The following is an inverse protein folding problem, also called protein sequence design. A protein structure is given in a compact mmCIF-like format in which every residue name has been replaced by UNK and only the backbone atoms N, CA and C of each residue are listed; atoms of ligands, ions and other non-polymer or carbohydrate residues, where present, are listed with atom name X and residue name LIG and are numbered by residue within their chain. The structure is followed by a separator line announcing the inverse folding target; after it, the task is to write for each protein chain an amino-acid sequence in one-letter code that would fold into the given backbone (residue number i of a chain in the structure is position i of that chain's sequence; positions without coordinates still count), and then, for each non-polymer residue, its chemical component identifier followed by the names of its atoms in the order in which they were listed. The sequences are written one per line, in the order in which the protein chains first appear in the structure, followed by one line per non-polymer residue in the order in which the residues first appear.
data_IF_865153015658
#
_entry.id   IF_865153015658
#
_cell.length_a   1.000
_cell.length_b   1.000
_cell.length_c   1.000
_cell.angle_alpha   90.00
_cell.angle_beta   90.00
_cell.angle_gamma   90.00
#
_symmetry.space_group_name_H-M   'P 1'
#
loop_
_entity.id
_entity.type
_entity.pdbx_description
1 polymer ?
#
# COMPACT_ATOMS: atom_id res chain seq x y z
N UNK A 1 -65.14 56.70 11.41
CA UNK A 1 -64.21 55.97 12.41
C UNK A 1 -63.43 55.04 11.45
N UNK A 2 -62.61 55.23 10.70
CA UNK A 2 -62.07 54.28 9.69
C UNK A 2 -61.09 53.44 10.33
N UNK A 3 -61.42 51.95 10.41
CA UNK A 3 -60.77 50.97 10.95
C UNK A 3 -59.77 50.50 9.91
N UNK A 4 -58.47 50.42 10.02
CA UNK A 4 -57.58 49.92 9.25
C UNK A 4 -57.53 48.72 9.91
N UNK A 5 -57.54 47.83 9.11
CA UNK A 5 -56.88 46.11 8.90
C UNK A 5 -55.82 45.60 8.30
N UNK A 6 -54.44 45.59 8.96
CA UNK A 6 -53.29 45.07 8.81
C UNK A 6 -52.92 43.95 8.50
N UNK A 7 -52.96 43.60 7.06
CA UNK A 7 -53.05 42.10 6.59
C UNK A 7 -51.44 41.81 6.65
N UNK A 8 -50.87 40.65 7.54
CA UNK A 8 -49.35 39.91 7.58
C UNK A 8 -49.53 39.60 6.21
N UNK A 9 -48.19 39.33 5.64
CA UNK A 9 -48.07 38.11 4.85
C UNK A 9 -47.19 37.34 5.07
N UNK A 10 -47.96 36.26 5.29
CA UNK A 10 -47.87 34.60 4.94
C UNK A 10 -46.84 34.21 4.12
N UNK A 11 -45.06 34.38 4.81
CA UNK A 11 -43.80 33.64 4.32
C UNK A 11 -44.16 32.34 3.86
N UNK A 12 -44.44 32.00 3.11
CA UNK A 12 -43.95 30.44 2.77
C UNK A 12 -42.40 29.86 2.34
N UNK A 13 -42.15 29.37 3.23
CA UNK A 13 -40.81 28.66 3.58
C UNK A 13 -40.78 27.08 2.44
N UNK A 14 -40.39 27.69 1.37
CA UNK A 14 -40.41 26.20 0.37
C UNK A 14 -39.49 25.34 1.31
N UNK A 15 -39.72 23.94 1.80
CA UNK A 15 -38.84 23.08 2.08
C UNK A 15 -38.22 22.63 0.62
N UNK A 16 -36.68 22.72 0.55
CA UNK A 16 -36.55 21.97 -0.61
C UNK A 16 -36.01 20.70 -0.26
N UNK A 17 -36.72 19.73 -0.56
CA UNK A 17 -36.67 18.28 -0.11
C UNK A 17 -35.41 17.70 -1.02
N UNK A 18 -34.34 17.68 -0.58
CA UNK A 18 -33.18 17.26 -1.64
C UNK A 18 -33.72 15.52 -1.60
N UNK A 19 -33.83 14.96 -3.20
CA UNK A 19 -34.06 14.04 -3.58
C UNK A 19 -32.32 13.06 -2.92
N UNK A 20 -32.54 12.24 -2.53
CA UNK A 20 -31.69 11.33 -2.46
C UNK A 20 -30.59 10.87 -3.92
N UNK A 21 -29.17 11.27 -4.08
CA UNK A 21 -28.97 10.96 -5.45
C UNK A 21 -29.44 9.78 -5.77
N UNK A 22 -29.07 9.61 -6.63
CA UNK A 22 -29.67 7.73 -7.33
C UNK A 22 -28.11 7.10 -6.59
N UNK A 23 -28.24 6.05 -6.23
CA UNK A 23 -26.92 5.62 -6.24
C UNK A 23 -26.50 4.69 -7.45
N UNK A 24 -25.43 4.81 -7.52
CA UNK A 24 -24.33 4.34 -8.60
C UNK A 24 -25.25 3.35 -8.94
N UNK A 25 -26.22 3.14 -9.69
CA UNK A 25 -26.01 1.92 -10.54
C UNK A 25 -24.71 0.92 -10.57
N UNK A 26 -24.56 0.31 -9.53
CA UNK A 26 -23.50 -1.26 -10.09
C UNK A 26 -23.79 -1.14 -11.33
N UNK A 27 -22.77 -1.63 -11.66
CA UNK A 27 -22.34 -2.10 -12.91
C UNK A 27 -23.40 -3.38 -12.96
N UNK A 28 -24.29 -3.46 -13.84
CA UNK A 28 -25.27 -5.16 -13.76
C UNK A 28 -23.68 -6.19 -14.25
N UNK A 29 -23.35 -6.88 -12.70
CA UNK A 29 -22.50 -7.85 -13.51
C UNK A 29 -22.66 -8.71 -14.75
N UNK A 30 -22.73 -8.76 -15.84
CA UNK A 30 -22.74 -9.46 -16.83
C UNK A 30 -23.10 -10.77 -17.16
N UNK A 31 -24.02 -11.01 -16.06
CA UNK A 31 -24.88 -12.11 -16.83
C UNK A 31 -26.11 -11.91 -18.30
N UNK A 32 -24.75 -11.57 -19.13
CA UNK A 32 -26.02 -11.71 -20.45
C UNK A 32 -26.10 -13.40 -20.61
N UNK A 33 -27.48 -13.37 -21.00
CA UNK A 33 -27.74 -14.65 -21.29
C UNK A 33 -27.47 -15.66 -22.20
N UNK A 34 -26.32 -15.45 -22.49
CA UNK A 34 -26.03 -16.61 -23.81
C UNK A 34 -24.74 -17.78 -23.05
N UNK A 35 -24.83 -17.37 -21.95
CA UNK A 35 -24.25 -18.83 -21.37
C UNK A 35 -24.62 -19.01 -19.96
N UNK A 36 -24.75 -20.63 -19.87
CA UNK A 36 -25.60 -21.33 -18.87
C UNK A 36 -24.49 -21.12 -17.81
N UNK A 37 -23.04 -20.74 -17.91
CA UNK A 37 -22.41 -21.28 -16.88
C UNK A 37 -22.11 -19.50 -16.28
N UNK A 38 -22.46 -19.47 -14.53
CA UNK A 38 -22.51 -18.81 -13.64
C UNK A 38 -20.79 -17.79 -13.82
N UNK A 39 -20.15 -18.59 -14.09
CA UNK A 39 -18.72 -17.91 -14.15
C UNK A 39 -17.95 -17.72 -15.94
N UNK A 40 -19.38 -17.69 -16.62
CA UNK A 40 -18.92 -17.48 -17.66
C UNK A 40 -18.19 -15.95 -17.72
N UNK A 41 -16.87 -15.99 -18.98
CA UNK A 41 -16.07 -14.53 -18.64
C UNK A 41 -15.72 -14.16 -17.68
N UNK A 42 -15.43 -14.45 -16.73
CA UNK A 42 -14.16 -15.04 -15.73
C UNK A 42 -12.86 -14.95 -16.01
N UNK A 43 -12.33 -13.80 -15.46
CA UNK A 43 -10.63 -13.61 -15.54
C UNK A 43 -9.92 -14.58 -14.11
N UNK A 44 -9.55 -15.28 -14.10
CA UNK A 44 -8.66 -15.64 -12.93
C UNK A 44 -7.52 -15.57 -12.79
N UNK A 45 -6.41 -15.02 -13.93
CA UNK A 45 -5.08 -14.63 -14.07
C UNK A 45 -4.96 -12.95 -13.91
N UNK A 46 -4.46 -12.51 -13.41
CA UNK A 46 -4.31 -11.24 -13.41
C UNK A 46 -3.74 -10.67 -14.86
N UNK A 47 -4.40 -9.58 -15.93
CA UNK A 47 -3.74 -9.44 -17.10
C UNK A 47 -2.26 -9.09 -16.89
N UNK A 48 -1.75 -8.53 -17.91
CA UNK A 48 -0.62 -7.87 -18.11
C UNK A 48 -0.49 -7.44 -19.40
N UNK A 49 -0.28 -5.97 -19.65
CA UNK A 49 -0.66 -5.03 -20.98
C UNK A 49 0.49 -5.63 -21.97
N UNK A 50 0.73 -5.62 -23.69
CA UNK A 50 1.26 -5.96 -24.00
C UNK A 50 2.44 -5.03 -24.86
N UNK A 51 2.25 -3.74 -23.90
CA UNK A 51 3.71 -2.86 -23.25
C UNK A 51 4.93 -3.51 -22.23
N UNK A 52 4.52 -4.63 -21.65
CA UNK A 52 5.41 -4.92 -21.10
C UNK A 52 6.31 -5.98 -22.32
N UNK A 53 7.78 -6.08 -22.18
CA UNK A 53 8.98 -6.82 -22.59
C UNK A 53 8.40 -8.06 -22.12
N UNK A 54 9.10 -9.36 -22.86
CA UNK A 54 9.12 -10.71 -22.35
C UNK A 54 9.61 -11.09 -20.80
N UNK A 55 10.99 -9.80 -20.20
CA UNK A 55 11.53 -10.37 -19.38
C UNK A 55 10.32 -9.56 -18.15
N UNK A 56 9.96 -8.40 -18.06
CA UNK A 56 8.82 -8.23 -17.49
C UNK A 56 7.87 -8.68 -17.17
N UNK A 57 7.31 -9.02 -17.77
CA UNK A 57 5.89 -9.91 -18.14
C UNK A 57 6.41 -11.43 -17.21
N UNK A 58 7.52 -11.63 -17.52
CA UNK A 58 7.71 -12.95 -17.18
C UNK A 58 7.82 -12.88 -14.93
N UNK A 59 8.67 -11.30 -14.76
CA UNK A 59 8.86 -10.94 -13.23
C UNK A 59 7.61 -11.08 -12.81
N UNK A 60 6.56 -10.24 -13.37
CA UNK A 60 5.42 -9.42 -13.44
C UNK A 60 4.30 -10.79 -13.32
N UNK A 61 4.46 -11.55 -13.93
CA UNK A 61 3.53 -12.89 -14.06
C UNK A 61 3.71 -13.55 -12.58
N UNK A 62 5.16 -13.75 -12.29
CA UNK A 62 5.76 -14.56 -11.01
C UNK A 62 5.44 -14.03 -9.50
N UNK A 63 5.67 -12.86 -9.87
CA UNK A 63 5.08 -11.78 -8.82
C UNK A 63 3.69 -12.22 -8.49
N UNK A 64 2.65 -11.66 -9.59
CA UNK A 64 1.46 -11.58 -9.26
C UNK A 64 0.92 -13.00 -8.72
N UNK A 65 1.94 -14.26 -9.08
CA UNK A 65 1.26 -15.69 -8.01
C UNK A 65 1.98 -15.84 -7.02
N UNK A 66 3.42 -14.88 -6.26
CA UNK A 66 3.57 -14.84 -5.04
C UNK A 66 2.47 -13.96 -4.34
N UNK A 67 1.75 -12.49 -5.02
CA UNK A 67 0.91 -11.76 -4.49
C UNK A 67 -0.55 -12.92 -3.56
N UNK A 68 -0.92 -13.58 -4.79
CA UNK A 68 -1.64 -14.67 -4.66
C UNK A 68 -1.57 -15.40 -3.55
N UNK A 69 -0.23 -16.23 -3.16
CA UNK A 69 0.12 -17.23 -2.37
C UNK A 69 0.41 -16.32 -1.36
N UNK A 70 0.86 -15.25 -0.89
CA UNK A 70 0.94 -14.28 -0.02
C UNK A 70 -0.40 -14.64 0.81
N UNK A 71 -1.23 -13.66 0.27
CA UNK A 71 -2.60 -13.20 0.31
C UNK A 71 -3.81 -14.58 0.66
N UNK A 72 -3.45 -15.53 0.16
CA UNK A 72 -4.00 -17.10 0.43
C UNK A 72 -3.52 -17.06 1.91
N UNK A 73 -2.27 -17.41 2.01
CA UNK A 73 -2.06 -18.04 3.29
C UNK A 73 -2.16 -16.48 4.83
N UNK A 74 -1.99 -15.39 4.01
CA UNK A 74 -2.47 -14.53 4.93
C UNK A 74 -4.17 -14.84 5.41
N UNK A 75 -5.20 -14.87 4.55
CA UNK A 75 -6.60 -15.95 4.98
C UNK A 75 -6.53 -16.87 5.48
N UNK A 76 -6.06 -17.82 4.86
CA UNK A 76 -5.65 -19.04 5.72
C UNK A 76 -5.84 -19.21 7.26
N UNK A 77 -4.77 -18.49 7.72
CA UNK A 77 -4.30 -17.69 8.74
C UNK A 77 -5.24 -17.27 9.90
N UNK A 78 -5.85 -16.49 8.99
CA UNK A 78 -7.10 -15.89 10.09
C UNK A 78 -8.69 -16.98 10.25
N UNK A 79 -8.78 -17.87 8.93
CA UNK A 79 -9.71 -19.25 9.02
C UNK A 79 -9.18 -19.65 9.91
N UNK A 80 -8.06 -20.10 10.30
CA UNK A 80 -8.15 -20.94 11.37
C UNK A 80 -8.12 -20.66 12.96
N UNK A 81 -7.29 -19.54 12.94
CA UNK A 81 -7.18 -19.24 14.12
C UNK A 81 -7.72 -17.83 14.46
N UNK A 82 -8.58 -17.00 13.65
CA UNK A 82 -9.34 -15.52 13.87
C UNK A 82 -8.72 -14.91 14.44
N UNK A 83 -9.64 -14.24 15.51
CA UNK A 83 -8.93 -12.95 16.54
C UNK A 83 -8.12 -13.83 17.91
N UNK A 84 -8.19 -15.19 17.88
CA UNK A 84 -7.11 -15.77 18.66
C UNK A 84 -5.87 -15.75 18.62
N UNK A 85 -5.71 -15.24 17.09
CA UNK A 85 -4.03 -15.10 16.57
C UNK A 85 -3.41 -13.53 17.09
N UNK A 86 -2.64 -13.96 18.23
CA UNK A 86 -1.65 -12.96 18.61
C UNK A 86 -1.04 -11.88 17.48
N UNK A 87 -0.87 -12.51 16.56
CA UNK A 87 -0.58 -11.70 15.20
C UNK A 87 -2.15 -10.95 14.02
N UNK A 88 -3.08 -11.24 14.84
CA UNK A 88 -4.13 -10.97 14.25
C UNK A 88 -4.87 -9.64 15.11
N UNK A 89 -4.64 -9.70 16.39
CA UNK A 89 -4.81 -8.86 17.69
C UNK A 89 -4.35 -7.39 17.58
N UNK A 90 -2.65 -7.77 16.74
CA UNK A 90 -1.80 -7.01 16.74
C UNK A 90 -1.88 -5.88 15.73
N UNK A 91 -2.90 -6.52 14.68
CA UNK A 91 -2.51 -5.12 13.27
C UNK A 91 -4.37 -5.12 13.33
N UNK A 92 -5.45 -5.68 14.16
CA UNK A 92 -7.01 -5.39 13.94
C UNK A 92 -7.88 -5.48 15.39
N UNK A 93 -6.91 -5.51 16.19
CA UNK A 93 -7.24 -5.33 17.36
C UNK A 93 -8.65 -7.04 17.66
N UNK A 94 -9.58 -6.28 18.51
CA UNK A 94 -10.90 -7.56 18.59
C UNK A 94 -11.99 -7.40 17.49
N UNK A 95 -11.23 -7.28 16.09
CA UNK A 95 -12.79 -6.85 15.29
C UNK A 95 -12.93 -8.22 14.38
N UNK A 96 -14.32 -8.29 13.96
CA UNK A 96 -14.52 -9.69 13.25
C UNK A 96 -13.64 -9.69 12.02
N UNK A 97 -13.15 -10.92 11.62
CA UNK A 97 -11.97 -11.12 10.79
C UNK A 97 -12.94 -11.10 9.09
N UNK A 98 -14.23 -10.41 9.45
CA UNK A 98 -14.82 -10.94 8.18
C UNK A 98 -14.30 -10.08 6.91
N UNK A 99 -13.85 -8.49 7.34
CA UNK A 99 -13.70 -7.69 6.71
C UNK A 99 -12.19 -7.79 5.74
N UNK A 100 -11.40 -8.42 6.31
CA UNK A 100 -9.85 -8.83 6.27
C UNK A 100 -9.99 -9.89 5.36
N UNK A 101 -11.02 -11.15 5.40
CA UNK A 101 -11.04 -11.93 4.85
C UNK A 101 -11.34 -11.93 3.66
N UNK A 102 -12.45 -11.22 3.57
CA UNK A 102 -13.24 -10.36 2.64
C UNK A 102 -12.15 -9.68 1.41
N UNK A 103 -10.99 -8.69 1.91
CA UNK A 103 -10.28 -8.40 1.41
C UNK A 103 -9.30 -8.91 0.75
N UNK A 104 -9.03 -10.17 1.22
CA UNK A 104 -7.84 -11.31 1.05
C UNK A 104 -8.67 -12.01 -0.24
N UNK A 105 -9.79 -12.67 0.50
CA UNK A 105 -10.34 -13.24 -1.28
C UNK A 105 -11.03 -12.56 -2.71
N UNK A 106 -11.17 -11.59 -2.60
CA UNK A 106 -11.06 -10.63 -3.60
C UNK A 106 -10.31 -10.75 -4.13
N UNK A 107 -8.87 -10.60 -4.13
CA UNK A 107 -7.78 -10.98 -4.80
C UNK A 107 -7.27 -12.36 -5.23
N UNK A 108 -7.60 -13.49 -4.61
CA UNK A 108 -7.29 -15.21 -4.36
C UNK A 108 -8.24 -15.65 -5.22
N UNK A 109 -10.09 -15.10 -5.53
CA UNK A 109 -10.80 -15.76 -5.99
C UNK A 109 -11.83 -14.77 -6.76
N UNK A 110 -11.36 -13.46 -6.77
CA UNK A 110 -12.56 -12.71 -7.72
C UNK A 110 -11.83 -12.65 -8.73
N UNK A 111 -12.72 -12.47 -9.58
CA UNK A 111 -12.95 -11.99 -11.41
C UNK A 111 -12.24 -10.76 -11.58
N UNK A 112 -10.65 -11.15 -12.25
CA UNK A 112 -9.74 -9.97 -12.45
C UNK A 112 -9.62 -9.51 -13.63
N UNK A 113 -10.91 -9.66 -14.40
CA UNK A 113 -11.79 -8.76 -15.53
C UNK A 113 -10.76 -7.16 -15.53
N UNK A 114 -11.47 -6.86 -14.36
CA UNK A 114 -11.07 -5.13 -14.17
C UNK A 114 -10.01 -4.58 -13.77
N UNK A 115 -8.37 -5.30 -13.96
CA UNK A 115 -7.54 -4.87 -13.51
C UNK A 115 -6.51 -5.79 -15.00
N UNK A 116 -5.59 -4.51 -15.10
CA UNK A 116 -4.29 -4.45 -15.91
C UNK A 116 -3.67 -3.61 -15.61
N UNK A 117 -2.44 -4.83 -15.48
CA UNK A 117 -0.69 -4.62 -15.23
C UNK A 117 -0.24 -3.99 -16.55
N UNK A 118 0.37 -2.97 -16.55
CA UNK A 118 1.02 -1.99 -17.53
C UNK A 118 2.66 -1.78 -16.99
N UNK A 119 3.60 -1.57 -18.57
CA UNK A 119 5.02 -1.52 -18.37
C UNK A 119 5.77 -0.24 -19.20
N UNK A 120 4.49 0.41 -19.98
CA UNK A 120 4.68 1.79 -20.19
C UNK A 120 4.40 2.84 -19.18
N UNK A 121 4.85 3.96 -19.59
CA UNK A 121 4.42 5.62 -18.70
C UNK A 121 3.13 5.95 -19.32
N UNK A 122 2.11 6.02 -19.45
CA UNK A 122 1.39 6.38 -20.36
C UNK A 122 1.19 8.15 -19.74
N UNK A 123 1.14 8.38 -18.68
CA UNK A 123 1.00 9.55 -17.56
C UNK A 123 2.33 10.24 -16.98
N UNK A 124 3.44 9.25 -18.07
CA UNK A 124 4.49 10.08 -17.54
C UNK A 124 4.94 10.23 -15.79
N UNK A 125 4.71 9.28 -15.10
CA UNK A 125 4.80 9.56 -13.41
C UNK A 125 6.12 8.97 -13.45
N UNK A 126 6.39 7.83 -13.89
CA UNK A 126 7.62 6.99 -14.04
C UNK A 126 8.70 8.09 -14.19
N UNK A 127 8.99 8.87 -14.81
CA UNK A 127 9.71 9.79 -14.83
C UNK A 127 10.32 10.71 -13.12
N UNK A 128 9.06 10.15 -12.29
CA UNK A 128 9.41 11.27 -10.89
C UNK A 128 10.54 10.30 -10.19
N UNK A 129 11.55 10.90 -9.24
CA UNK A 129 12.11 9.77 -8.55
C UNK A 129 11.60 9.58 -7.36
N UNK A 130 12.09 8.30 -6.99
CA UNK A 130 11.32 7.07 -6.24
C UNK A 130 10.07 7.02 -6.87
N UNK A 131 9.38 6.91 -7.90
CA UNK A 131 8.35 6.30 -8.29
C UNK A 131 9.10 5.03 -8.72
N UNK A 132 7.77 3.78 -8.36
CA UNK A 132 7.77 2.16 -8.63
C UNK A 132 6.93 2.13 -9.30
N UNK A 133 5.74 2.70 -9.40
CA UNK A 133 4.62 2.56 -10.47
C UNK A 133 3.59 3.50 -9.53
N UNK A 134 2.02 3.44 -10.24
CA UNK A 134 1.16 4.23 -9.72
C UNK A 134 -0.18 3.49 -10.69
N UNK A 135 -1.50 3.78 -10.01
CA UNK A 135 -2.29 3.60 -9.88
C UNK A 135 -3.25 4.32 -11.21
N UNK A 136 -3.18 4.48 -12.26
CA UNK A 136 -3.65 5.37 -13.14
C UNK A 136 -5.03 6.36 -12.94
N UNK A 137 -5.44 6.12 -11.39
CA UNK A 137 -6.54 7.08 -11.66
C UNK A 137 -8.10 7.40 -12.39
N UNK A 138 -8.33 8.68 -12.98
CA UNK A 138 -9.84 8.58 -13.75
C UNK A 138 -9.44 8.28 -14.93
N UNK A 139 -7.95 8.81 -15.54
CA UNK A 139 -7.50 8.51 -16.69
C UNK A 139 -7.75 6.61 -17.74
N UNK A 140 -7.80 5.83 -16.23
CA UNK A 140 -8.11 4.53 -16.56
C UNK A 140 -8.04 3.78 -15.10
N UNK A 141 -9.38 3.78 -15.03
CA UNK A 141 -9.51 3.28 -13.36
C UNK A 141 -9.05 1.48 -12.97
N UNK A 142 -9.05 0.93 -14.01
CA UNK A 142 -9.09 -0.79 -13.55
C UNK A 142 -7.07 -0.48 -14.32
N UNK A 143 -6.42 0.29 -14.34
CA UNK A 143 -5.26 0.28 -14.82
C UNK A 143 -3.84 0.84 -14.09
N UNK A 144 -2.80 -0.26 -13.37
CA UNK A 144 -1.37 0.52 -12.96
C UNK A 144 -0.31 -0.09 -13.83
N UNK A 145 0.67 0.97 -14.17
CA UNK A 145 1.75 1.27 -14.36
C UNK A 145 2.68 1.00 -13.47
N UNK A 146 3.92 -0.12 -13.65
CA UNK A 146 4.86 -0.98 -12.93
C UNK A 146 6.36 -0.05 -13.78
N UNK A 147 7.06 1.12 -13.05
CA UNK A 147 8.21 1.57 -13.13
C UNK A 147 9.18 0.86 -13.57
N UNK A 148 10.29 0.84 -13.83
CA UNK A 148 11.33 0.53 -13.78
C UNK A 148 12.25 0.18 -12.62
N UNK A 149 11.79 1.40 -11.47
CA UNK A 149 12.58 0.88 -10.33
C UNK A 149 11.67 -0.16 -9.39
N UNK A 150 10.53 -0.58 -9.69
CA UNK A 150 10.17 -1.94 -9.36
C UNK A 150 10.97 -3.29 -9.74
N UNK A 151 11.76 -3.25 -11.10
CA UNK A 151 12.48 -4.17 -11.33
C UNK A 151 13.90 -4.21 -10.84
N UNK A 152 13.92 -3.08 -10.46
CA UNK A 152 15.24 -2.80 -9.90
C UNK A 152 15.48 -3.42 -8.95
N UNK A 153 14.53 -2.76 -7.69
CA UNK A 153 14.42 -2.86 -6.20
C UNK A 153 13.38 -3.71 -5.80
N UNK A 154 12.53 -4.85 -6.16
CA UNK A 154 11.80 -5.86 -5.76
C UNK A 154 12.05 -6.76 -5.58
N UNK A 155 11.86 -7.36 -4.38
CA UNK A 155 12.82 -8.82 -4.33
C UNK A 155 11.43 -9.79 -4.32
N UNK A 156 11.87 -11.75 -4.69
CA UNK A 156 11.17 -12.14 -4.67
C UNK A 156 10.49 -12.68 -3.07
N UNK A 157 9.37 -13.26 -2.75
CA UNK A 157 9.04 -13.46 -1.61
C UNK A 157 9.56 -14.55 -0.94
N UNK A 158 10.32 -15.20 -1.74
CA UNK A 158 11.13 -16.43 -0.93
C UNK A 158 12.78 -15.76 -0.60
N UNK A 159 13.13 -14.75 0.11
CA UNK A 159 13.67 -14.48 0.58
C UNK A 159 13.44 -13.53 1.73
N UNK A 160 12.18 -13.48 1.79
CA UNK A 160 11.41 -13.19 3.35
C UNK A 160 12.37 -13.86 4.52
N UNK A 161 12.70 -12.57 5.44
CA UNK A 161 13.35 -12.62 6.91
C UNK A 161 14.95 -12.91 6.02
N UNK A 162 15.40 -12.82 4.90
CA UNK A 162 17.19 -12.27 4.65
C UNK A 162 17.18 -11.33 3.69
N UNK A 163 18.82 -11.38 4.16
CA UNK A 163 19.35 -9.84 4.02
C UNK A 163 19.01 -8.46 4.90
N UNK A 164 18.81 -9.04 6.04
CA UNK A 164 18.67 -8.12 6.38
C UNK A 164 16.69 -7.45 6.62
N UNK A 165 16.45 -7.98 6.01
CA UNK A 165 14.47 -7.67 6.57
C UNK A 165 14.49 -8.33 7.52
N UNK A 166 13.46 -6.74 7.59
CA UNK A 166 12.26 -7.53 9.34
C UNK A 166 11.30 -6.40 8.87
N UNK A 167 10.39 -6.84 9.37
CA UNK A 167 8.71 -6.70 9.00
C UNK A 167 8.35 -4.74 9.91
N UNK A 168 8.95 -4.50 10.63
CA UNK A 168 8.43 -3.41 11.12
C UNK A 168 9.91 -1.91 11.04
N UNK A 169 11.22 -2.80 10.57
CA UNK A 169 11.80 -2.07 10.43
C UNK A 169 12.33 -2.21 8.64
N UNK A 170 11.62 -2.36 8.00
CA UNK A 170 11.58 -2.64 6.50
C UNK A 170 10.53 -2.22 5.49
N UNK A 171 10.86 -1.50 4.35
CA UNK A 171 9.96 -0.83 3.65
C UNK A 171 8.39 -2.04 3.33
N UNK A 172 7.41 -1.65 3.68
CA UNK A 172 6.44 -2.81 3.29
C UNK A 172 6.38 -3.09 2.02
N UNK A 173 6.95 -2.29 0.79
CA UNK A 173 6.97 -3.04 -0.63
C UNK A 173 8.10 -3.73 -0.93
N UNK A 174 8.70 -4.16 -0.22
CA UNK A 174 10.24 -4.62 -0.33
C UNK A 174 10.04 -5.74 -0.99
N UNK A 175 9.21 -6.70 -1.11
CA UNK A 175 8.44 -7.81 -1.74
C UNK A 175 7.72 -7.17 -3.00
N UNK A 176 7.99 -7.75 -4.13
CA UNK A 176 6.95 -7.70 -5.41
C UNK A 176 5.50 -8.52 -4.91
N UNK A 177 5.48 -9.27 -4.08
CA UNK A 177 4.08 -9.58 -3.46
C UNK A 177 3.34 -8.50 -3.01
N UNK A 178 3.90 -7.98 -1.76
CA UNK A 178 3.28 -6.84 -0.93
C UNK A 178 3.25 -5.54 -1.48
N UNK A 179 4.08 -5.43 -2.57
CA UNK A 179 4.07 -4.41 -3.78
C UNK A 179 3.01 -4.49 -4.39
N UNK A 180 2.74 -5.57 -4.95
CA UNK A 180 1.35 -5.95 -5.72
C UNK A 180 0.12 -5.84 -5.02
N UNK A 181 0.07 -6.73 -3.52
CA UNK A 181 -1.41 -6.53 -3.10
C UNK A 181 -1.46 -4.83 -2.88
N UNK A 182 -0.46 -4.03 -2.38
CA UNK A 182 -0.79 -3.13 -1.73
C UNK A 182 -1.45 -2.32 -3.58
N UNK A 183 -0.97 -2.15 -4.78
CA UNK A 183 -1.52 -1.63 -5.97
C UNK A 183 -2.73 -2.14 -6.32
N UNK A 184 -3.03 -3.18 -5.81
CA UNK A 184 -4.65 -4.11 -6.19
C UNK A 184 -5.16 -3.53 -5.33
N UNK A 185 -5.25 -2.99 -4.08
CA UNK A 185 -6.60 -2.01 -3.08
C UNK A 185 -6.94 -0.91 -4.09
N UNK A 186 -5.97 -0.07 -4.18
CA UNK A 186 -5.74 1.09 -5.04
C UNK A 186 -6.91 0.71 -6.40
N UNK A 187 -7.46 -0.28 -6.91
CA UNK A 187 -7.82 -0.44 -8.07
C UNK A 187 -9.53 -0.63 -7.59
N UNK A 188 -10.19 -0.03 -8.50
CA UNK A 188 -11.64 -0.06 -7.56
C UNK A 188 -12.00 -1.99 -8.38
N UNK A 189 -12.05 -2.78 -8.89
CA UNK A 189 -12.42 -4.00 -9.07
C UNK A 189 -12.40 -4.53 -7.61
N UNK A 190 -11.01 -4.48 -6.98
CA UNK A 190 -10.44 -5.02 -6.19
C UNK A 190 -11.03 -3.93 -4.53
N UNK A 191 -10.26 -3.03 -4.58
CA UNK A 191 -10.42 -1.93 -3.11
C UNK A 191 -12.05 -1.86 -2.91
N UNK A 192 -12.40 -1.71 -4.30
CA UNK A 192 -13.94 -0.85 -3.92
C UNK A 192 -14.11 -0.19 -3.71
N UNK A 193 -13.14 1.08 -3.52
CA UNK A 193 -13.44 2.21 -2.70
C UNK A 193 -13.31 1.76 -1.39
N UNK A 194 -13.21 0.70 -1.20
CA UNK A 194 -13.63 0.77 0.84
C UNK A 194 -12.41 0.24 1.34
N UNK A 195 -10.98 -0.40 0.98
CA UNK A 195 -9.84 -0.38 0.98
C UNK A 195 -9.35 1.05 0.62
N UNK A 196 -8.69 1.55 1.95
CA UNK A 196 -8.56 2.76 1.96
C UNK A 196 -7.36 2.88 2.60
N UNK A 197 -6.47 4.05 2.55
CA UNK A 197 -5.23 4.17 3.59
C UNK A 197 -5.69 5.06 4.73
N UNK A 198 -5.90 4.21 5.97
CA UNK A 198 -5.68 5.06 7.26
C UNK A 198 -4.50 5.38 7.98
N UNK A 199 -3.28 4.33 7.38
CA UNK A 199 -2.06 4.50 8.08
C UNK A 199 -1.17 4.13 6.92
N UNK A 200 0.24 4.86 6.59
CA UNK A 200 1.09 4.90 6.27
C UNK A 200 2.27 4.15 6.16
N UNK A 201 2.41 4.01 7.68
CA UNK A 201 3.82 3.09 7.78
C UNK A 201 3.71 1.79 8.90
N UNK A 202 4.44 1.13 9.46
CA UNK A 202 4.63 -0.08 10.73
C UNK A 202 3.98 1.13 12.26
N UNK A 203 4.51 1.79 12.08
CA UNK A 203 3.80 2.17 13.43
C UNK A 203 2.26 3.01 13.62
N UNK A 204 2.00 3.50 12.08
CA UNK A 204 0.39 4.15 11.88
C UNK A 204 -0.20 2.99 12.25
N UNK A 205 -0.08 2.05 11.42
CA UNK A 205 -0.64 0.72 11.47
C UNK A 205 -0.89 0.19 13.03
N UNK A 206 -0.16 0.06 13.80
CA UNK A 206 0.08 -0.47 14.76
C UNK A 206 -0.96 0.03 16.07
N UNK A 207 -0.64 1.70 15.67
CA UNK A 207 -2.01 2.46 16.43
C UNK A 207 -2.77 2.43 16.27
N UNK A 208 -3.70 2.19 14.51
CA UNK A 208 -4.93 2.37 14.08
C UNK A 208 -5.39 1.04 14.65
N UNK A 209 -4.62 0.14 14.76
CA UNK A 209 -5.19 -1.32 15.75
C UNK A 209 -6.00 -0.74 16.91
N UNK A 210 -5.11 -0.08 17.55
CA UNK A 210 -5.13 0.37 19.56
C UNK A 210 -6.14 0.97 18.96
N UNK A 211 -6.50 2.28 18.20
CA UNK A 211 -7.65 3.61 17.94
C UNK A 211 -8.69 3.64 17.41
N UNK A 212 -8.73 2.68 16.63
CA UNK A 212 -9.64 3.10 15.51
C UNK A 212 -9.87 1.26 15.34
N UNK A 213 -10.29 0.46 15.18
CA UNK A 213 -10.28 -0.75 14.98
C UNK A 213 -11.64 -0.92 13.83
N UNK A 214 -12.15 0.01 13.46
CA UNK A 214 -13.07 0.23 12.80
C UNK A 214 -12.51 0.37 10.88
N UNK A 215 -11.40 0.67 11.12
CA UNK A 215 -10.22 1.00 10.02
C UNK A 215 -9.63 0.37 9.79
N UNK A 216 -9.07 -0.28 10.74
CA UNK A 216 -7.83 -1.62 10.65
C UNK A 216 -8.03 -2.16 9.58
N UNK A 217 -9.10 -2.99 9.01
CA UNK A 217 -9.29 -4.17 8.49
C UNK A 217 -9.88 -3.66 7.15
N UNK A 218 -9.91 -2.43 6.92
CA UNK A 218 -9.58 -1.81 5.55
C UNK A 218 -8.71 -0.70 5.35
N UNK A 219 -7.77 -0.83 5.61
CA UNK A 219 -6.76 -0.15 5.44
C UNK A 219 -5.72 -1.10 5.20
N UNK A 220 -4.69 -0.36 3.33
CA UNK A 220 -4.41 -1.33 2.81
C UNK A 220 -2.78 -1.26 3.38
N UNK A 221 -2.22 -0.95 4.30
CA UNK A 221 -1.19 -0.77 4.58
C UNK A 221 -0.90 -1.87 6.13
N UNK A 222 -2.37 -1.70 6.84
CA UNK A 222 -2.60 -2.69 7.52
C UNK A 222 -2.74 -4.51 7.03
N UNK A 223 -3.45 -4.30 5.77
CA UNK A 223 -3.44 -5.63 5.39
C UNK A 223 -1.93 -6.17 4.69
N UNK A 224 -1.45 -5.22 4.25
CA UNK A 224 0.16 -5.58 3.48
C UNK A 224 1.05 -5.95 4.93
N UNK A 225 1.13 -5.31 6.02
CA UNK A 225 1.88 -5.65 7.05
C UNK A 225 1.29 -6.83 7.57
N UNK A 226 0.31 -7.50 8.14
CA UNK A 226 -0.42 -8.35 8.51
C UNK A 226 0.21 -9.64 7.66
N UNK A 227 -0.44 -9.54 5.81
CA UNK A 227 -0.12 -10.16 5.43
C UNK A 227 1.95 -10.93 5.29
N UNK A 228 2.48 -10.00 5.29
CA UNK A 228 4.25 -10.22 5.62
C UNK A 228 4.54 -10.92 6.71
N UNK A 229 3.84 -10.22 7.87
CA UNK A 229 4.59 -11.01 8.77
C UNK A 229 3.83 -12.39 9.44
N UNK A 230 2.24 -12.69 8.82
CA UNK A 230 1.85 -14.04 9.00
C UNK A 230 2.72 -14.98 8.10
N UNK A 231 2.66 -14.37 6.93
CA UNK A 231 4.08 -15.44 6.43
C UNK A 231 5.17 -15.56 7.18
N UNK A 232 6.04 -14.43 7.37
CA UNK A 232 7.11 -14.32 8.35
C UNK A 232 7.35 -15.50 8.93
N UNK A 233 6.04 -15.70 10.06
CA UNK A 233 5.87 -16.17 11.26
C UNK A 233 5.93 -17.74 10.80
N UNK A 234 4.72 -18.23 9.68
CA UNK A 234 4.31 -19.51 9.74
C UNK A 234 5.07 -20.36 8.68
N UNK A 235 5.79 -19.25 7.48
CA UNK A 235 6.34 -19.89 6.07
C UNK A 235 7.75 -19.83 6.47
N UNK A 236 8.25 -18.34 6.74
CA UNK A 236 9.53 -18.04 6.11
C UNK A 236 10.47 -18.86 7.08
N UNK A 237 9.83 -18.64 8.72
CA UNK A 237 10.74 -18.99 10.11
C UNK A 237 10.22 -19.35 10.67
N UNK A 238 9.51 -20.27 10.51
CA UNK A 238 8.24 -20.79 11.44
C UNK A 238 8.60 -21.16 12.98
N UNK A 239 7.56 -20.06 13.32
CA UNK A 239 7.53 -19.92 15.04
C UNK A 239 8.30 -19.05 15.10
N UNK A 240 9.06 -17.98 14.18
CA UNK A 240 9.79 -17.42 15.18
C UNK A 240 9.45 -15.79 13.67
N UNK A 241 9.63 -16.04 13.18
CA UNK A 241 9.41 -14.65 11.97
C UNK A 241 10.78 -13.69 11.90
N UNK A 242 10.65 -12.68 11.86
CA UNK A 242 11.50 -11.87 11.57
C UNK A 242 10.61 -10.15 11.67
N UNK A 243 10.06 -10.05 13.22
CA UNK A 243 9.33 -9.17 13.26
C UNK A 243 10.04 -7.38 13.42
N UNK A 244 10.99 -7.75 13.74
CA UNK A 244 11.65 -6.67 13.80
C UNK A 244 11.51 -5.69 15.45
N UNK A 245 11.64 -4.55 15.75
CA UNK A 245 11.41 -3.86 16.92
C UNK A 245 10.92 -2.31 15.54
N UNK A 246 9.60 -1.90 16.47
CA UNK A 246 9.07 -0.57 15.97
C UNK A 246 10.40 0.68 16.62
N UNK A 247 10.61 1.70 15.83
CA UNK A 247 11.39 2.85 16.08
C UNK A 247 10.43 3.79 17.22
N UNK A 248 10.97 3.35 18.25
CA UNK A 248 10.43 4.35 19.44
C UNK A 248 10.49 5.57 19.20
N UNK A 249 9.90 6.71 18.50
CA UNK A 249 10.28 7.88 18.56
C UNK A 249 10.19 8.75 19.17
N UNK A 250 11.13 8.27 20.98
CA UNK A 250 10.95 9.19 21.67
C UNK A 250 11.43 10.50 21.40
N UNK A 251 10.43 11.28 21.09
CA UNK A 251 10.64 12.88 20.93
C UNK A 251 10.97 13.88 22.38
N UNK A 252 11.89 12.91 23.16
CA UNK A 252 12.69 13.84 24.38
C UNK A 252 13.70 14.69 23.55
N UNK A 253 13.19 15.81 23.92
CA UNK A 253 14.27 17.10 23.78
C UNK A 253 14.40 17.03 25.28
N UNK A 254 15.50 16.29 25.55
CA UNK A 254 16.45 16.88 26.80
C UNK A 254 17.49 17.17 26.25
N UNK A 255 18.22 18.40 26.47
CA UNK A 255 19.45 19.03 26.72
C UNK A 255 20.36 18.47 27.66
N UNK A 256 21.17 17.64 27.97
CA UNK A 256 21.96 17.68 28.92
C UNK A 256 23.49 17.17 28.63
N UNK A 257 24.22 18.09 28.27
CA UNK A 257 25.63 17.65 28.29
C UNK A 257 26.55 17.20 29.53
N UNK A 258 26.83 15.89 29.69
CA UNK A 258 27.75 15.73 30.13
C UNK A 258 28.76 14.74 29.65
N UNK A 259 30.33 15.71 29.72
CA UNK A 259 32.11 14.50 29.11
C UNK A 259 32.41 13.72 30.01
N UNK A 260 32.89 12.69 29.14
CA UNK A 260 34.60 11.90 29.21
C UNK A 260 34.16 10.34 29.80
N UNK A 261 35.14 10.04 29.56
CA UNK A 261 36.80 9.92 29.03
C UNK A 261 36.82 8.44 28.66
N UNK A 262 38.32 8.68 27.85
CA UNK A 262 39.44 7.97 27.41
C UNK A 262 39.40 6.62 27.45
N UNK A 263 39.74 5.90 27.10
CA UNK A 263 40.99 4.97 26.65
C UNK A 263 41.82 4.85 25.21
N UNK A 264 43.01 4.80 25.58
CA UNK A 264 43.64 4.76 24.52
C UNK A 264 43.86 3.09 24.07
N UNK A 265 44.64 2.83 22.42
CA UNK A 265 45.50 1.91 21.92
C UNK A 265 45.71 2.54 21.01
N UNK A 266 46.84 2.44 20.76
CA UNK A 266 48.03 2.65 19.92
C UNK A 266 48.17 1.14 18.68
N UNK A 267 48.50 1.94 17.19
CA UNK A 267 49.27 0.82 16.05
C UNK A 267 49.42 2.58 15.10
N UNK A 268 51.14 2.58 14.72
CA UNK A 268 51.32 3.14 14.22
C UNK A 268 51.54 2.70 12.84
N UNK A 269 51.84 3.49 11.58
CA UNK A 269 52.04 3.56 10.17
C UNK A 269 52.58 3.17 9.26
N UNK A 270 52.16 3.08 7.99
CA UNK A 270 52.99 3.24 6.97
C UNK A 270 52.43 3.59 5.54
N UNK A 271 52.92 4.10 4.71
CA UNK A 271 52.87 5.17 3.76
C UNK A 271 52.05 4.83 2.24
N UNK A 272 51.55 6.06 2.52
CA UNK A 272 51.21 6.69 1.39
C UNK A 272 51.95 6.67 -0.29
N UNK A 273 51.62 6.29 -1.15
CA UNK A 273 52.23 7.66 -2.81
C UNK A 273 50.78 8.34 -2.90
N UNK A 274 51.48 9.92 -3.10
CA UNK A 274 50.40 11.16 -3.63
C UNK A 274 50.43 10.57 -5.40
N UNK A 275 49.48 11.05 -6.02
CA UNK A 275 49.02 12.19 -7.13
C UNK A 275 48.01 12.45 -7.26
N UNK A 276 47.89 13.26 -6.94
CA UNK A 276 47.69 14.98 -8.14
C UNK A 276 46.24 14.90 -9.05
N UNK A 277 45.43 16.29 -7.95
CA UNK A 277 44.69 17.24 -9.19
C UNK A 277 43.48 16.96 -9.87
N UNK A 278 42.53 17.33 -9.37
CA UNK A 278 41.28 17.43 -10.63
C UNK A 278 40.16 17.87 -9.23
N UNK A 279 39.40 18.97 -8.91
CA UNK A 279 38.33 19.35 -8.29
C UNK A 279 37.41 20.45 -9.55
N UNK A 280 36.58 19.24 -10.07
CA UNK A 280 35.40 20.11 -10.76
C UNK A 280 34.49 20.82 -9.58
N UNK A 281 34.12 22.23 -9.47
CA UNK A 281 33.29 22.77 -9.13
C UNK A 281 32.17 22.04 -8.93
N UNK A 282 31.28 21.79 -8.24
CA UNK A 282 30.08 21.54 -7.83
C UNK A 282 28.78 22.52 -8.08
N UNK A 283 28.63 22.80 -9.49
CA UNK A 283 27.04 24.07 -9.53
C UNK A 283 26.05 23.17 -9.05
N UNK A 284 25.35 23.83 -7.48
CA UNK A 284 24.54 23.48 -6.77
C UNK A 284 23.21 23.34 -7.84
N UNK A 285 22.43 22.88 -7.95
CA UNK A 285 21.09 22.92 -8.82
C UNK A 285 20.02 23.56 -7.81
N UNK A 286 19.33 24.44 -8.32
CA UNK A 286 18.58 24.32 -7.45
C UNK A 286 17.43 23.68 -6.57
N UNK A 287 17.42 23.59 -5.52
CA UNK A 287 16.70 22.87 -4.98
C UNK A 287 14.75 23.16 -5.22
N UNK A 288 14.21 22.66 -5.94
CA UNK A 288 13.06 22.73 -6.04
C UNK A 288 12.10 22.15 -5.64
N UNK A 289 11.56 22.68 -4.22
CA UNK A 289 10.92 21.55 -3.16
C UNK A 289 9.47 21.23 -4.12
N UNK A 290 9.39 19.86 -4.98
CA UNK A 290 8.52 19.46 -5.68
C UNK A 290 7.25 19.37 -4.39
N UNK A 291 6.40 19.78 -3.82
CA UNK A 291 5.10 19.33 -3.30
C UNK A 291 4.76 18.14 -3.68
N UNK A 292 4.76 16.63 -3.11
CA UNK A 292 3.84 16.05 -3.77
C UNK A 292 2.34 16.33 -5.00
N UNK A 293 1.78 15.51 -5.83
CA UNK A 293 0.66 15.72 -6.00
C UNK A 293 -0.48 15.08 -4.97
N UNK A 294 -1.66 15.98 -4.14
CA UNK A 294 -2.23 15.81 -3.23
C UNK A 294 -3.02 14.20 -2.97
N UNK A 295 -3.28 13.74 -3.94
CA UNK A 295 -3.13 12.08 -3.88
C UNK A 295 -1.78 11.06 -3.63
N UNK A 296 -0.56 11.44 -3.70
CA UNK A 296 0.45 10.90 -3.55
C UNK A 296 1.02 10.95 -2.27
N UNK A 297 1.37 9.48 -1.67
CA UNK A 297 2.73 9.75 -0.22
C UNK A 297 3.57 9.17 -0.59
N UNK A 298 4.60 8.91 0.21
CA UNK A 298 5.56 8.54 0.16
C UNK A 298 5.87 7.66 0.98
N UNK A 299 6.07 6.04 1.13
CA UNK A 299 6.44 5.27 1.67
C UNK A 299 7.78 5.25 2.62
N UNK A 300 8.09 4.80 3.71
CA UNK A 300 9.29 4.58 4.11
C UNK A 300 10.52 3.88 3.12
N UNK A 301 11.30 4.47 2.86
CA UNK A 301 12.15 3.96 1.73
C UNK A 301 11.73 4.99 0.64
N UNK A 302 11.54 6.07 0.41
CA UNK A 302 11.15 6.84 -0.24
C UNK A 302 10.58 6.47 -1.58
N UNK A 303 10.06 5.33 -1.82
CA UNK A 303 8.78 4.99 -2.93
C UNK A 303 7.49 5.83 -2.75
N UNK A 304 7.34 6.43 -4.01
CA UNK A 304 6.17 7.33 -3.82
C UNK A 304 4.71 6.69 -4.40
N UNK A 305 3.63 6.23 -3.81
CA UNK A 305 2.03 5.66 -4.41
C UNK A 305 1.80 7.41 -4.31
N UNK A 306 0.49 7.04 -5.68
CA UNK A 306 -0.61 8.03 -5.86
C UNK A 306 -1.61 7.40 -6.12
N UNK A 307 -2.66 7.39 -5.65
CA UNK A 307 -4.24 7.17 -5.23
C UNK A 307 -4.93 8.15 -6.93
#
# INVERSE_FOLDING_TARGET
MIGIASALPLALVAVASAAPAPLAVRQEAPFTTTSTAWDAGAVTQFPIHSSCNASQTHQLATALNETVLLVQHAKEHILRWGNESEVYQKYFGDRPPYDAIGAYEIIVSGDKSGVLFRCDNPDGNCALEGWGGHWRGENATGETVICDLSYETRRSLNQMCALGYNVAGSPANTFWASDLLHRLYHMPAIGGEYIEHFAGDYDEVIELAKGNETQSTRDSDTLQYFALEVYAYDIAVPGQGCPGESHDHDHDHDHSASASASASASATPAPAPASTTGSPTATQAPSTTSSLPPNCHTHEGGDVHCT
#
